data_IF_553016439385
#
_entry.id   IF_553016439385
#
_cell.length_a   1.000
_cell.length_b   1.000
_cell.length_c   1.000
_cell.angle_alpha   90.00
_cell.angle_beta   90.00
_cell.angle_gamma   90.00
#
_symmetry.space_group_name_H-M   'P 1'
#
loop_
_entity.id
_entity.type
_entity.pdbx_description
1 polymer ?
#
# COMPACT_ATOMS: atom_id res chain seq x y z
N UNK A 1 -4.04 -10.91 -39.22
CA UNK A 1 -4.08 -9.78 -39.87
C UNK A 1 -4.37 -8.86 -39.11
N UNK A 2 -4.23 -7.87 -38.52
CA UNK A 2 -5.33 -6.90 -37.14
C UNK A 2 -5.62 -7.06 -36.31
N UNK A 3 -4.75 -6.82 -35.09
CA UNK A 3 -4.05 -5.35 -34.70
C UNK A 3 -5.02 -4.35 -34.57
N UNK A 4 -5.56 -4.51 -33.14
CA UNK A 4 -6.40 -3.35 -33.00
C UNK A 4 -5.40 -2.91 -31.42
N UNK A 5 -4.84 -1.63 -31.96
CA UNK A 5 -4.12 -0.56 -31.22
C UNK A 5 -4.61 0.66 -30.72
N UNK A 6 -5.11 0.62 -29.61
CA UNK A 6 -5.87 1.76 -28.65
C UNK A 6 -5.38 2.62 -29.07
N UNK A 7 -5.59 3.52 -30.10
CA UNK A 7 -5.11 5.24 -30.64
C UNK A 7 -5.14 5.94 -28.86
N UNK A 8 -4.29 6.30 -28.37
CA UNK A 8 -4.09 7.24 -27.79
C UNK A 8 -4.36 8.64 -28.29
N UNK A 9 -5.34 9.40 -27.73
CA UNK A 9 -5.75 10.57 -28.71
C UNK A 9 -5.18 12.08 -27.49
N UNK A 10 -3.58 11.80 -27.42
CA UNK A 10 -3.55 13.31 -26.67
C UNK A 10 -3.60 14.39 -27.52
N UNK A 11 -4.75 14.70 -27.03
CA UNK A 11 -4.90 16.62 -27.63
C UNK A 11 -3.72 17.20 -26.70
N UNK A 12 -3.12 17.61 -27.88
CA UNK A 12 -2.32 18.91 -27.35
C UNK A 12 -3.24 20.05 -27.30
N UNK A 13 -3.12 20.29 -26.03
CA UNK A 13 -4.11 21.77 -25.72
C UNK A 13 -3.01 22.68 -25.99
N UNK A 14 -3.14 23.61 -27.10
CA UNK A 14 -2.58 24.76 -27.15
C UNK A 14 -2.98 25.90 -26.67
N UNK A 15 -2.36 26.01 -25.60
CA UNK A 15 -2.53 27.29 -25.01
C UNK A 15 -2.26 28.48 -25.67
N UNK A 16 -2.93 29.28 -26.05
CA UNK A 16 -3.06 31.19 -26.80
C UNK A 16 -2.56 31.57 -25.72
N UNK A 17 -1.44 32.11 -24.90
CA UNK A 17 -1.91 33.49 -24.35
C UNK A 17 -1.84 34.52 -24.69
N UNK A 18 -3.61 34.60 -24.46
CA UNK A 18 -4.33 36.04 -24.55
C UNK A 18 -3.59 36.71 -23.57
N UNK A 19 -2.77 37.77 -23.42
CA UNK A 19 -3.05 38.96 -22.60
C UNK A 19 -4.08 39.84 -22.29
N UNK A 20 -4.42 39.36 -21.33
CA UNK A 20 -5.80 39.89 -21.09
C UNK A 20 -5.03 40.98 -19.80
N UNK A 21 -5.24 42.17 -20.13
CA UNK A 21 -5.23 43.43 -18.86
C UNK A 21 -6.20 43.55 -18.25
N UNK A 22 -5.98 43.08 -16.70
CA UNK A 22 -7.24 42.64 -15.88
C UNK A 22 -6.29 42.74 -14.14
N UNK A 23 -6.94 43.73 -14.04
CA UNK A 23 -6.40 44.40 -12.33
C UNK A 23 -6.15 43.24 -11.62
N UNK A 24 -4.52 43.32 -10.72
CA UNK A 24 -4.07 42.18 -9.88
C UNK A 24 -4.74 41.61 -8.42
N UNK A 25 -6.33 42.41 -8.54
CA UNK A 25 -7.14 41.89 -7.11
C UNK A 25 -8.33 40.42 -7.47
N UNK A 26 -7.76 40.20 -9.13
CA UNK A 26 -9.02 39.49 -9.28
C UNK A 26 -7.86 37.70 -9.31
N UNK A 27 -6.81 37.83 -9.70
CA UNK A 27 -5.74 37.03 -9.65
C UNK A 27 -5.85 36.22 -8.61
N UNK A 28 -5.36 37.39 -7.52
CA UNK A 28 -5.31 36.64 -5.84
C UNK A 28 -6.48 35.82 -5.67
N UNK A 29 -7.95 36.11 -6.15
CA UNK A 29 -8.43 35.42 -6.04
C UNK A 29 -9.09 34.27 -6.62
N UNK A 30 -8.52 33.79 -7.60
CA UNK A 30 -8.69 32.66 -8.73
C UNK A 30 -7.38 31.64 -7.82
N UNK A 31 -6.21 32.02 -7.49
CA UNK A 31 -5.34 31.41 -6.69
C UNK A 31 -5.94 31.09 -5.18
N UNK A 32 -7.04 31.31 -4.85
CA UNK A 32 -7.60 31.05 -3.73
C UNK A 32 -8.40 29.87 -3.56
N UNK A 33 -8.77 30.19 -4.61
CA UNK A 33 -10.00 29.23 -5.43
C UNK A 33 -9.82 27.88 -5.87
N UNK A 34 -8.27 27.75 -6.60
CA UNK A 34 -7.69 26.86 -7.34
C UNK A 34 -6.95 25.86 -5.96
N UNK A 35 -7.07 27.07 -4.85
CA UNK A 35 -5.48 26.26 -3.83
C UNK A 35 -6.44 25.43 -2.83
N UNK A 36 -7.09 24.54 -2.80
CA UNK A 36 -7.76 23.80 -1.77
C UNK A 36 -8.25 22.23 -2.44
N UNK A 37 -7.72 21.73 -3.70
CA UNK A 37 -8.02 20.11 -4.25
C UNK A 37 -6.78 19.35 -3.51
N UNK A 38 -6.59 18.90 -2.10
CA UNK A 38 -5.59 18.34 -2.32
C UNK A 38 -6.38 16.48 -2.49
N UNK A 39 -5.51 16.46 -3.71
CA UNK A 39 -5.83 15.14 -3.94
C UNK A 39 -5.05 14.25 -2.89
N UNK A 40 -5.59 13.48 -1.98
CA UNK A 40 -5.15 12.40 -0.75
C UNK A 40 -5.29 11.51 -1.63
N UNK A 41 -3.59 11.43 -2.22
CA UNK A 41 -3.06 9.89 -2.33
C UNK A 41 -2.99 8.82 -1.26
N UNK A 42 -4.07 8.14 -1.13
CA UNK A 42 -4.38 7.05 0.00
C UNK A 42 -3.07 6.05 -0.16
N UNK A 43 -1.60 6.26 -0.30
CA UNK A 43 -0.51 5.62 -0.42
C UNK A 43 0.01 5.00 1.25
N UNK A 44 0.18 4.10 1.09
CA UNK A 44 0.60 3.01 2.57
C UNK A 44 2.03 3.96 2.56
N UNK A 45 2.34 4.32 4.10
CA UNK A 45 3.47 4.55 4.54
C UNK A 45 4.25 3.51 4.46
N UNK A 46 4.96 3.49 3.67
CA UNK A 46 6.38 2.63 3.21
C UNK A 46 6.86 2.03 4.56
N UNK A 47 7.65 0.78 4.60
CA UNK A 47 8.70 0.14 5.76
C UNK A 47 9.83 0.82 5.59
N UNK A 48 10.13 1.38 7.02
CA UNK A 48 11.46 2.00 7.20
C UNK A 48 12.30 0.84 7.25
N UNK A 49 12.93 -0.37 5.93
CA UNK A 49 13.35 -1.27 6.52
C UNK A 49 14.88 -1.28 7.13
N UNK A 50 14.85 -1.93 8.16
CA UNK A 50 16.46 -2.44 8.68
C UNK A 50 17.01 -3.73 8.90
N UNK A 51 18.35 -3.90 8.47
CA UNK A 51 18.79 -4.81 8.44
C UNK A 51 19.46 -5.28 9.94
N UNK A 52 19.24 -6.27 10.33
CA UNK A 52 19.67 -7.49 11.28
C UNK A 52 20.58 -8.45 11.16
N UNK A 53 21.07 -9.67 11.89
CA UNK A 53 21.87 -10.39 11.77
C UNK A 53 20.72 -11.86 11.39
N UNK A 54 19.46 -11.61 12.00
CA UNK A 54 18.31 -12.56 11.89
C UNK A 54 17.13 -12.28 10.66
N UNK A 55 17.28 -11.22 9.97
CA UNK A 55 16.76 -10.84 9.02
C UNK A 55 16.63 -9.12 8.39
N UNK A 56 15.17 -9.42 8.05
CA UNK A 56 14.73 -7.52 7.96
C UNK A 56 13.61 -6.85 8.91
N UNK A 57 13.40 -6.03 9.30
CA UNK A 57 12.62 -5.09 10.57
C UNK A 57 12.04 -3.73 10.12
N UNK A 58 10.55 -3.31 9.96
CA UNK A 58 10.52 -2.46 10.09
C UNK A 58 10.72 -1.34 10.98
N UNK A 59 11.43 0.00 11.07
CA UNK A 59 11.86 0.65 12.00
C UNK A 59 10.08 1.15 12.51
N UNK A 60 9.76 1.19 13.85
CA UNK A 60 8.75 1.99 14.33
C UNK A 60 9.61 3.05 15.08
N UNK A 61 8.86 4.24 15.54
CA UNK A 61 9.31 5.33 16.60
C UNK A 61 8.83 6.08 16.96
N UNK A 62 8.62 7.14 17.81
CA UNK A 62 7.39 7.89 18.00
C UNK A 62 6.89 8.84 17.14
N UNK A 63 7.62 8.97 15.93
CA UNK A 63 7.60 10.39 14.88
C UNK A 63 7.14 9.11 13.68
N UNK A 64 6.76 7.79 13.57
CA UNK A 64 6.96 7.10 12.34
C UNK A 64 6.93 5.84 12.30
N UNK A 65 5.80 5.35 11.74
CA UNK A 65 5.52 3.55 11.61
C UNK A 65 5.21 3.41 10.23
N UNK A 66 5.52 2.54 10.06
CA UNK A 66 4.63 2.13 8.64
C UNK A 66 3.11 1.27 8.67
N UNK A 67 2.49 1.87 8.13
CA UNK A 67 1.12 1.32 8.53
C UNK A 67 0.18 0.57 6.76
N UNK A 68 -0.05 -0.67 7.10
CA UNK A 68 -1.27 -1.03 6.39
C UNK A 68 -2.56 -0.47 5.89
N UNK A 69 -2.64 0.00 5.15
CA UNK A 69 -4.14 0.43 4.51
C UNK A 69 -4.78 -0.74 4.01
N UNK A 70 -6.09 -0.91 4.59
CA UNK A 70 -6.65 -1.72 4.01
C UNK A 70 -7.21 -1.71 2.74
N UNK A 71 -6.85 -2.37 1.72
CA UNK A 71 -7.50 -2.37 0.53
C UNK A 71 -9.28 -2.44 0.46
N UNK A 72 -10.17 -1.27 0.25
CA UNK A 72 -11.13 -1.55 -0.38
C UNK A 72 -11.35 -2.30 -1.99
N UNK A 73 -12.11 -2.71 -2.53
CA UNK A 73 -12.60 -2.81 -3.70
C UNK A 73 -13.81 -2.35 -3.65
N UNK A 74 -14.03 -1.32 -4.92
CA UNK A 74 -15.02 -0.94 -5.46
C UNK A 74 -16.12 -1.70 -6.19
N UNK A 75 -15.50 -2.71 -6.81
CA UNK A 75 -16.64 -3.90 -7.63
C UNK A 75 -16.06 -5.11 -6.90
N UNK A 76 -17.03 -6.01 -7.25
CA UNK A 76 -16.73 -7.40 -7.26
C UNK A 76 -15.75 -8.24 -8.67
N UNK A 77 -15.48 -6.93 -9.53
CA UNK A 77 -14.58 -7.54 -10.79
C UNK A 77 -13.00 -7.15 -10.02
N UNK A 78 -12.94 -6.41 -9.18
CA UNK A 78 -11.38 -5.92 -8.94
C UNK A 78 -10.89 -7.44 -7.60
N UNK A 79 -9.44 -7.06 -7.90
CA UNK A 79 -9.39 -8.04 -6.76
C UNK A 79 -7.81 -7.25 -5.91
N UNK A 80 -7.30 -7.46 -4.88
CA UNK A 80 -5.87 -6.96 -4.51
C UNK A 80 -5.22 -7.96 -3.75
N UNK A 81 -3.81 -7.86 -4.63
CA UNK A 81 -2.94 -8.36 -3.90
C UNK A 81 -2.00 -7.99 -2.97
N UNK A 82 -1.41 -8.65 -1.61
CA UNK A 82 -0.99 -7.66 -0.65
C UNK A 82 0.41 -8.94 -0.48
N UNK A 83 1.46 -8.48 -0.72
CA UNK A 83 2.86 -9.51 -0.82
C UNK A 83 3.45 -8.76 0.18
N UNK A 84 4.48 -10.04 0.70
CA UNK A 84 5.68 -9.72 1.92
C UNK A 84 6.36 -10.76 1.13
N UNK A 85 7.74 -10.36 1.51
CA UNK A 85 8.95 -11.48 1.24
C UNK A 85 9.98 -11.56 1.98
N UNK A 86 11.10 -12.25 1.99
CA UNK A 86 12.22 -12.38 2.64
C UNK A 86 13.03 -11.47 2.25
N UNK A 87 12.99 -10.90 1.12
CA UNK A 87 13.79 -9.98 0.51
C UNK A 87 13.32 -8.56 0.84
N UNK A 88 12.07 -8.13 1.32
CA UNK A 88 12.08 -6.83 1.99
C UNK A 88 10.61 -5.94 1.68
N UNK A 89 9.89 -6.86 0.86
CA UNK A 89 8.19 -6.62 0.68
C UNK A 89 7.80 -6.08 2.34
N UNK A 90 6.63 -5.44 2.25
CA UNK A 90 6.34 -5.45 3.19
C UNK A 90 4.72 -5.08 2.91
N UNK A 91 3.74 -5.76 3.34
CA UNK A 91 2.26 -5.20 2.51
C UNK A 91 2.18 -4.40 0.87
N UNK A 92 3.29 -4.78 0.57
CA UNK A 92 3.22 -4.25 -1.04
C UNK A 92 1.78 -4.74 -2.16
N UNK A 93 1.23 -3.58 -2.38
CA UNK A 93 -0.22 -3.58 -2.80
C UNK A 93 -0.14 -3.89 -4.68
N UNK A 94 -0.67 -4.86 -5.12
CA UNK A 94 -0.70 -4.94 -6.25
C UNK A 94 -2.39 -4.77 -6.76
N UNK A 95 -3.07 -4.36 -7.45
CA UNK A 95 -4.32 -4.41 -7.85
C UNK A 95 -4.47 -4.54 -8.94
N UNK A 96 -5.71 -5.24 -9.89
CA UNK A 96 -6.00 -5.56 -11.05
C UNK A 96 -7.68 -6.01 -10.78
N UNK A 97 -8.14 -6.18 -12.27
CA UNK A 97 -8.96 -6.74 -12.60
C UNK A 97 -9.39 -8.42 -12.76
N UNK A 98 -10.34 -8.82 -12.82
CA UNK A 98 -10.62 -9.93 -12.99
C UNK A 98 -10.90 -9.98 -14.52
N UNK A 99 -10.24 -11.23 -14.85
CA UNK A 99 -10.36 -11.63 -16.16
C UNK A 99 -9.85 -10.66 -17.61
N UNK A 100 -8.85 -9.58 -16.48
CA UNK A 100 -8.82 -8.22 -17.19
C UNK A 100 -7.12 -8.96 -18.36
N UNK A 101 -6.33 -10.05 -17.86
CA UNK A 101 -5.60 -10.85 -18.43
C UNK A 101 -5.46 -12.14 -18.07
N UNK A 102 -5.05 -12.94 -18.62
CA UNK A 102 -4.45 -14.55 -18.43
C UNK A 102 -3.77 -14.99 -16.79
N UNK A 103 -3.00 -13.70 -16.97
CA UNK A 103 -2.29 -13.57 -15.58
C UNK A 103 -1.90 -12.42 -14.94
N UNK A 104 -1.44 -12.51 -13.69
CA UNK A 104 -1.19 -11.18 -12.91
C UNK A 104 0.26 -11.62 -12.69
N UNK A 105 0.96 -10.38 -12.59
CA UNK A 105 2.60 -10.53 -12.00
C UNK A 105 2.57 -10.13 -10.55
N UNK A 106 3.34 -10.96 -9.98
CA UNK A 106 3.38 -10.94 -8.74
C UNK A 106 4.23 -10.22 -8.65
N UNK A 107 4.67 -9.33 -7.96
CA UNK A 107 6.74 -9.08 -8.07
C UNK A 107 7.06 -8.79 -6.89
N UNK A 108 8.24 -9.31 -6.45
CA UNK A 108 8.84 -9.56 -5.07
C UNK A 108 10.43 -8.07 -5.08
N UNK A 109 10.24 -8.19 -3.95
CA UNK A 109 10.99 -7.13 -3.48
C UNK A 109 12.71 -7.00 -4.44
N UNK A 110 12.59 -5.71 -5.10
CA UNK A 110 13.35 -5.14 -5.99
C UNK A 110 14.86 -4.01 -4.96
N UNK A 111 15.48 -4.50 -4.76
CA UNK A 111 16.48 -3.68 -3.95
C UNK A 111 17.09 -2.50 -5.07
N UNK A 112 17.30 -2.61 -6.08
CA UNK A 112 17.00 -1.92 -7.72
C UNK A 112 16.34 -0.65 -7.27
N UNK A 113 15.41 -0.44 -6.63
CA UNK A 113 14.26 0.72 -6.42
C UNK A 113 15.06 1.46 -5.09
N UNK A 114 15.81 1.09 -4.44
CA UNK A 114 16.34 2.30 -3.55
C UNK A 114 17.95 2.10 -3.49
N UNK A 115 19.06 1.78 -4.33
CA UNK A 115 20.04 2.00 -4.10
C UNK A 115 20.95 1.40 -5.13
N UNK A 116 21.65 2.02 -6.02
CA UNK A 116 22.34 1.41 -7.47
C UNK A 116 23.82 1.46 -6.73
N UNK A 117 24.31 1.25 -5.46
CA UNK A 117 25.36 1.43 -5.17
C UNK A 117 25.32 0.89 -3.85
N UNK A 118 26.03 -0.24 -4.00
CA UNK A 118 26.87 -1.56 -3.22
C UNK A 118 26.66 -2.97 -3.85
N UNK A 119 27.74 -3.45 -5.15
CA UNK A 119 27.92 -4.60 -5.55
C UNK A 119 27.38 -5.69 -4.26
N UNK A 120 26.01 -5.89 -3.64
CA UNK A 120 25.83 -7.70 -3.49
C UNK A 120 24.94 -7.99 -4.09
N UNK A 121 24.90 -8.65 -5.26
CA UNK A 121 23.99 -8.91 -5.72
C UNK A 121 23.53 -10.45 -4.89
N UNK A 122 22.66 -10.81 -3.69
CA UNK A 122 21.92 -11.14 -2.80
C UNK A 122 20.80 -11.81 -3.32
N UNK A 123 20.21 -13.16 -3.88
CA UNK A 123 19.17 -13.42 -4.53
C UNK A 123 19.20 -13.21 -6.10
N UNK A 124 19.65 -14.23 -6.57
CA UNK A 124 19.58 -14.58 -8.72
C UNK A 124 18.02 -14.62 -8.73
N UNK A 125 17.29 -13.49 -9.15
CA UNK A 125 16.12 -13.41 -9.84
C UNK A 125 15.60 -15.00 -10.13
N UNK A 126 14.69 -15.55 -9.42
CA UNK A 126 14.09 -17.15 -9.89
C UNK A 126 13.24 -16.70 -11.12
N UNK A 127 13.56 -17.53 -12.29
CA UNK A 127 12.45 -17.31 -13.11
C UNK A 127 11.33 -17.32 -12.71
N UNK A 128 10.27 -16.49 -13.26
CA UNK A 128 8.44 -17.02 -13.11
C UNK A 128 7.89 -17.94 -12.99
N UNK A 129 7.46 -18.04 -11.96
CA UNK A 129 6.33 -19.28 -12.32
C UNK A 129 5.21 -19.39 -12.79
N UNK A 130 4.67 -20.00 -13.24
CA UNK A 130 2.98 -19.71 -13.51
C UNK A 130 1.96 -21.05 -12.74
N UNK A 131 1.21 -20.07 -12.00
CA UNK A 131 0.48 -21.13 -10.93
C UNK A 131 -1.02 -20.79 -11.51
N UNK A 132 -1.97 -21.56 -11.54
CA UNK A 132 -3.47 -21.66 -11.26
C UNK A 132 -3.46 -22.21 -10.34
N UNK A 133 -4.84 -21.21 -9.92
CA UNK A 133 -5.51 -21.78 -8.47
C UNK A 133 -7.26 -21.27 -9.14
N UNK A 134 -7.68 -22.19 -9.00
CA UNK A 134 -9.17 -22.63 -9.14
C UNK A 134 -10.14 -22.93 -7.47
N UNK A 135 -11.01 -22.08 -7.96
CA UNK A 135 -11.59 -21.79 -6.04
C UNK A 135 -12.80 -22.36 -6.77
N UNK A 136 -13.54 -23.27 -5.57
CA UNK A 136 -14.87 -24.24 -6.07
C UNK A 136 -15.65 -23.49 -4.66
N UNK A 137 -17.01 -22.79 -5.49
CA UNK A 137 -17.52 -22.07 -4.12
C UNK A 137 -18.45 -22.57 -3.34
N UNK A 138 -18.76 -24.15 -4.00
CA UNK A 138 -19.90 -25.20 -3.44
C UNK A 138 -19.28 -25.77 -2.72
N UNK A 139 -18.32 -26.22 -2.62
CA UNK A 139 -17.35 -27.09 -1.30
C UNK A 139 -17.05 -25.91 -0.23
N UNK A 140 -17.57 -26.30 0.86
CA UNK A 140 -17.71 -25.60 2.42
C UNK A 140 -16.94 -26.08 3.37
N UNK A 141 -16.14 -25.15 4.17
CA UNK A 141 -15.42 -25.77 5.12
C UNK A 141 -15.77 -25.04 6.41
N UNK A 142 -14.71 -24.81 7.45
CA UNK A 142 -15.25 -24.31 9.19
C UNK A 142 -15.64 -23.28 8.72
N UNK A 143 -16.60 -22.20 9.38
CA UNK A 143 -16.11 -20.49 9.83
C UNK A 143 -14.82 -20.36 10.55
N UNK A 144 -14.38 -19.15 9.87
CA UNK A 144 -13.84 -18.70 10.85
C UNK A 144 -14.12 -17.63 11.47
N UNK A 145 -13.89 -17.49 12.94
CA UNK A 145 -14.13 -16.86 13.85
C UNK A 145 -13.36 -15.60 14.12
N UNK A 146 -11.66 -15.60 13.89
CA UNK A 146 -11.05 -14.61 13.94
C UNK A 146 -9.60 -15.01 13.82
N UNK A 147 -8.80 -13.74 13.71
CA UNK A 147 -7.18 -14.13 14.38
C UNK A 147 -6.72 -12.30 15.33
N UNK A 148 -5.92 -13.39 16.25
CA UNK A 148 -5.09 -12.10 16.85
C UNK A 148 -4.12 -12.41 17.82
N UNK A 149 -3.83 -12.14 18.52
CA UNK A 149 -2.93 -12.53 19.50
C UNK A 149 -2.54 -12.44 20.89
N UNK A 150 -1.92 -12.53 21.76
CA UNK A 150 -2.03 -12.68 23.31
C UNK A 150 -1.47 -11.65 24.23
N UNK A 151 -2.66 -10.85 24.55
CA UNK A 151 -2.18 -10.42 25.86
C UNK A 151 -1.56 -10.57 26.91
N UNK A 152 -0.54 -10.54 27.07
CA UNK A 152 0.00 -11.10 28.52
C UNK A 152 0.82 -10.14 28.92
N UNK A 153 1.27 -10.59 30.54
CA UNK A 153 1.76 -9.31 31.22
C UNK A 153 3.02 -9.21 30.84
N UNK A 154 4.21 -9.82 30.21
CA UNK A 154 5.24 -9.44 29.75
C UNK A 154 4.55 -8.45 28.38
N UNK A 155 3.73 -8.43 27.56
CA UNK A 155 3.54 -7.54 26.12
C UNK A 155 3.19 -6.34 27.44
N UNK A 156 2.44 -6.11 28.49
CA UNK A 156 2.23 -5.11 29.24
C UNK A 156 3.19 -4.80 30.05
N UNK A 157 4.46 -5.02 30.10
CA UNK A 157 5.14 -4.56 31.02
C UNK A 157 6.33 -3.99 30.09
N UNK A 158 6.46 -4.45 28.90
CA UNK A 158 6.79 -4.12 27.82
C UNK A 158 6.48 -2.66 27.32
N UNK A 159 5.02 -2.63 26.78
CA UNK A 159 4.51 -1.70 26.31
C UNK A 159 4.22 -0.13 27.83
N UNK A 160 4.06 -0.72 28.59
CA UNK A 160 4.24 0.08 30.01
C UNK A 160 5.94 0.86 30.00
N UNK A 161 6.99 0.25 29.02
CA UNK A 161 8.32 0.96 28.81
C UNK A 161 8.49 1.93 27.85
N UNK A 162 7.23 1.79 27.32
CA UNK A 162 7.28 2.81 25.55
C UNK A 162 6.80 3.83 26.25
N UNK A 163 7.51 5.27 24.91
CA UNK A 163 6.28 5.87 25.13
C UNK A 163 4.80 6.13 24.89
N UNK A 164 3.66 6.96 24.99
CA UNK A 164 2.60 7.31 24.57
C UNK A 164 2.35 6.56 23.16
N UNK A 165 3.26 7.88 22.48
CA UNK A 165 3.23 8.13 20.76
C UNK A 165 4.01 6.54 20.23
N UNK A 166 4.55 5.74 20.36
CA UNK A 166 5.20 4.15 20.03
C UNK A 166 3.55 3.52 20.97
N UNK A 167 3.07 3.39 22.12
CA UNK A 167 2.14 2.38 22.41
C UNK A 167 1.08 2.35 21.35
N UNK A 168 0.81 4.09 21.06
CA UNK A 168 -0.45 4.36 19.77
C UNK A 168 -0.27 3.75 18.68
N UNK A 169 0.83 3.57 18.17
CA UNK A 169 1.63 3.53 17.01
C UNK A 169 1.04 1.75 16.74
N UNK A 170 1.78 0.86 17.87
CA UNK A 170 1.51 -0.35 18.18
C UNK A 170 -0.05 -0.81 18.00
N UNK A 171 -0.54 -0.29 19.16
CA UNK A 171 -2.32 -0.32 19.41
C UNK A 171 -3.08 -0.18 17.85
N UNK A 172 -2.49 0.95 16.77
CA UNK A 172 -3.16 1.36 15.30
C UNK A 172 -2.54 0.32 14.43
N UNK A 173 -1.05 -0.41 14.92
CA UNK A 173 -1.07 -1.45 14.04
C UNK A 173 -1.94 -2.85 14.17
N UNK A 174 -1.61 -3.10 15.49
CA UNK A 174 -2.34 -4.53 15.68
C UNK A 174 -3.90 -4.49 15.95
N UNK A 175 -5.16 -3.23 16.53
CA UNK A 175 -5.95 -2.68 16.14
C UNK A 175 -6.75 -1.39 15.55
N UNK A 176 -6.39 -2.01 13.85
CA UNK A 176 -7.10 -0.78 13.02
C UNK A 176 -8.34 -0.75 13.39
N UNK A 177 -8.75 0.53 13.02
CA UNK A 177 -10.61 1.17 13.71
C UNK A 177 -11.34 0.18 13.87
N UNK A 178 -11.52 -0.49 12.67
CA UNK A 178 -12.72 -1.60 12.62
C UNK A 178 -12.89 -2.61 13.73
N UNK A 179 -11.69 -2.70 14.74
CA UNK A 179 -11.64 -4.10 15.41
C UNK A 179 -12.48 -3.70 16.98
N UNK A 180 -12.71 -2.72 16.98
CA UNK A 180 -13.03 -2.21 18.16
C UNK A 180 -14.64 -1.78 18.25
N UNK A 181 -15.71 -2.21 17.89
CA UNK A 181 -16.77 -2.53 17.68
C UNK A 181 -17.54 -3.99 18.67
N UNK A 182 -16.79 -4.45 19.09
CA UNK A 182 -17.57 -5.17 20.01
C UNK A 182 -17.32 -4.97 21.39
N UNK A 183 -17.88 -4.48 22.23
CA UNK A 183 -18.10 -4.03 23.73
C UNK A 183 -19.25 -5.10 23.76
N UNK A 184 -18.52 -6.52 23.92
CA UNK A 184 -19.37 -7.48 24.96
C UNK A 184 -17.93 -7.73 26.30
N UNK A 185 -17.97 -6.83 27.17
CA UNK A 185 -17.63 -7.09 28.53
C UNK A 185 -18.90 -6.25 29.06
#
# INVERSE_FOLDING_TARGET
>A
ALGKQAKFLLTKANIEMGVAQGSLKNLLALCYLAGFVALSSQASTPCALREYPAGLVCVCNATYCDYLENPSLDNEKEFVIVSSSKAGLRFDTTSGAINASDFTQVVDYNESRQNVTKGKTVFEKAAPRTVTIQVDRETHFQNITGFGGAFTGAVSYILDNLSQDIQDHIYKYDLPPNTMLSNEL
#
